data_IF_873744739737
#
_entry.id   IF_873744739737
#
_cell.length_a   1.000
_cell.length_b   1.000
_cell.length_c   1.000
_cell.angle_alpha   90.00
_cell.angle_beta   90.00
_cell.angle_gamma   90.00
#
_symmetry.space_group_name_H-M   'P 1'
#
loop_
_entity.id
_entity.type
_entity.pdbx_description
1 polymer ?
#
# COMPACT_ATOMS: atom_id res chain seq x y z
N UNK A 1 26.18 -79.80 -15.81
CA UNK A 1 25.38 -79.76 -15.01
C UNK A 1 25.06 -78.36 -14.22
N UNK A 2 24.06 -78.02 -14.75
CA UNK A 2 23.11 -77.47 -13.80
C UNK A 2 23.40 -76.56 -12.60
N UNK A 3 23.24 -75.45 -12.01
CA UNK A 3 21.52 -75.23 -12.32
C UNK A 3 21.31 -74.28 -11.35
N UNK A 4 20.51 -72.67 -11.96
CA UNK A 4 19.67 -72.38 -10.67
C UNK A 4 20.05 -70.66 -10.48
N UNK A 5 19.78 -69.87 -10.98
CA UNK A 5 18.80 -69.09 -10.82
C UNK A 5 18.22 -68.51 -9.46
N UNK A 6 18.58 -67.22 -9.11
CA UNK A 6 17.08 -66.55 -8.24
C UNK A 6 17.12 -65.01 -8.79
N UNK A 7 16.09 -64.29 -9.24
CA UNK A 7 15.98 -63.49 -9.12
C UNK A 7 15.86 -62.36 -7.83
N UNK A 8 16.05 -61.67 -7.50
CA UNK A 8 15.88 -60.64 -6.54
C UNK A 8 15.62 -59.11 -7.09
N UNK A 9 14.50 -58.90 -6.80
CA UNK A 9 13.81 -57.83 -7.28
C UNK A 9 14.45 -56.61 -6.62
N UNK A 10 14.94 -55.75 -6.55
CA UNK A 10 15.49 -54.77 -6.04
C UNK A 10 14.22 -53.12 -6.06
N UNK A 11 13.65 -53.39 -5.17
CA UNK A 11 12.62 -51.98 -5.33
C UNK A 11 13.11 -50.29 -4.89
N UNK A 12 13.06 -50.02 -6.09
CA UNK A 12 13.61 -48.26 -6.75
C UNK A 12 12.63 -47.59 -5.25
N UNK A 13 13.28 -47.33 -4.54
CA UNK A 13 13.08 -46.42 -3.68
C UNK A 13 12.73 -45.13 -4.15
N UNK A 14 11.87 -44.29 -4.54
CA UNK A 14 11.80 -42.74 -4.99
C UNK A 14 12.21 -42.01 -3.85
N UNK A 15 13.13 -41.06 -3.81
CA UNK A 15 13.23 -40.22 -2.88
C UNK A 15 12.57 -39.13 -3.24
N UNK A 16 11.49 -38.99 -2.61
CA UNK A 16 10.75 -37.56 -2.71
C UNK A 16 11.54 -36.29 -2.51
N UNK A 17 11.95 -35.52 -3.16
CA UNK A 17 12.26 -34.17 -2.87
C UNK A 17 11.40 -33.47 -2.77
N UNK A 18 11.15 -32.92 -1.29
CA UNK A 18 11.00 -31.95 -0.69
C UNK A 18 11.71 -30.12 -1.08
N UNK A 19 10.54 -30.02 -2.08
CA UNK A 19 10.67 -28.39 -2.90
C UNK A 19 11.11 -27.81 -1.41
N UNK A 20 12.40 -26.92 -2.14
CA UNK A 20 13.57 -26.72 -1.32
C UNK A 20 12.57 -24.99 -0.96
N UNK A 21 12.52 -25.25 0.48
CA UNK A 21 12.08 -23.41 1.40
C UNK A 21 12.72 -22.40 1.27
N UNK A 22 11.62 -21.90 0.36
CA UNK A 22 12.34 -20.25 -0.54
C UNK A 22 12.85 -19.23 0.67
N UNK A 23 14.04 -19.00 0.59
CA UNK A 23 15.06 -18.36 1.41
C UNK A 23 13.37 -16.76 1.82
N UNK A 24 13.34 -16.82 2.91
CA UNK A 24 13.06 -15.15 3.15
C UNK A 24 13.37 -13.79 2.17
N UNK A 25 12.78 -13.58 1.35
CA UNK A 25 13.32 -11.95 1.25
C UNK A 25 12.81 -11.21 2.39
N UNK A 26 14.02 -9.92 2.43
CA UNK A 26 13.93 -8.69 3.38
C UNK A 26 12.65 -8.42 3.43
N UNK A 27 11.53 -8.97 3.17
CA UNK A 27 9.90 -7.97 3.50
C UNK A 27 9.52 -8.76 4.83
N UNK A 28 10.01 -9.55 5.28
CA UNK A 28 9.34 -10.29 6.25
C UNK A 28 9.60 -9.54 7.48
N UNK A 29 10.01 -8.35 8.05
CA UNK A 29 9.67 -7.76 9.08
C UNK A 29 8.96 -6.60 9.02
N UNK A 30 8.33 -6.20 8.22
CA UNK A 30 7.73 -5.27 7.71
C UNK A 30 6.66 -5.17 7.53
N UNK A 31 5.82 -6.99 7.53
CA UNK A 31 4.72 -7.48 7.35
C UNK A 31 3.99 -8.00 8.48
N UNK A 32 3.20 -7.79 8.61
CA UNK A 32 2.48 -9.20 9.12
C UNK A 32 2.16 -10.41 9.30
N UNK A 33 2.19 -11.63 10.26
CA UNK A 33 1.85 -12.83 9.81
C UNK A 33 0.73 -12.98 9.00
N UNK A 34 0.76 -14.37 8.26
CA UNK A 34 -0.35 -14.92 7.49
C UNK A 34 -1.24 -14.83 9.01
N UNK A 35 -2.62 -14.03 8.10
CA UNK A 35 -3.85 -14.79 9.33
C UNK A 35 -4.26 -13.68 9.89
N UNK A 36 -3.69 -12.40 9.68
CA UNK A 36 -4.12 -11.22 10.07
C UNK A 36 -5.03 -10.60 9.48
N UNK A 37 -6.16 -10.43 9.74
CA UNK A 37 -7.27 -10.27 9.29
C UNK A 37 -7.53 -8.55 9.22
N UNK A 38 -7.26 -7.53 8.39
CA UNK A 38 -7.92 -6.26 8.14
C UNK A 38 -8.68 -6.04 8.86
N UNK A 39 -8.41 -4.77 9.63
CA UNK A 39 -9.96 -4.23 10.46
C UNK A 39 -10.81 -3.43 10.26
N UNK A 40 -10.91 -3.40 8.53
CA UNK A 40 -11.38 -2.14 7.64
C UNK A 40 -11.95 -2.31 6.75
N UNK A 41 -13.42 -2.19 5.90
CA UNK A 41 -13.45 -2.15 5.15
C UNK A 41 -13.12 -1.18 3.74
N UNK A 42 -12.77 -0.70 2.73
CA UNK A 42 -12.00 0.13 1.61
C UNK A 42 -12.86 0.58 0.65
N UNK A 43 -13.63 1.19 0.34
CA UNK A 43 -13.73 1.67 -0.87
C UNK A 43 -12.96 2.71 -1.42
N UNK A 44 -11.98 2.34 -2.82
CA UNK A 44 -11.43 3.30 -3.50
C UNK A 44 -12.01 4.09 -4.77
N UNK A 45 -12.31 5.06 -4.89
CA UNK A 45 -12.43 6.05 -5.92
C UNK A 45 -11.40 6.01 -6.51
N UNK A 46 -11.46 5.66 -8.39
CA UNK A 46 -10.41 5.61 -9.45
C UNK A 46 -10.04 6.81 -9.79
N UNK A 47 -10.65 8.15 -9.46
CA UNK A 47 -9.89 9.49 -9.60
C UNK A 47 -8.76 9.78 -8.54
N UNK A 48 -8.53 9.11 -7.34
CA UNK A 48 -7.18 8.76 -6.26
C UNK A 48 -6.36 8.41 -6.92
N UNK A 49 -6.22 6.62 -8.18
CA UNK A 49 -5.36 5.88 -8.88
C UNK A 49 -4.71 7.02 -9.71
N UNK A 50 -5.79 8.07 -10.38
CA UNK A 50 -5.56 8.65 -11.51
C UNK A 50 -4.62 9.91 -11.03
N UNK A 51 -4.66 10.71 -9.98
CA UNK A 51 -4.27 11.66 -9.08
C UNK A 51 -2.70 11.07 -8.79
N UNK A 52 -2.55 9.79 -7.91
CA UNK A 52 -1.64 9.59 -8.49
C UNK A 52 -0.56 8.83 -9.24
N UNK A 53 -1.22 8.49 -9.86
CA UNK A 53 -0.79 8.31 -11.00
C UNK A 53 0.50 9.39 -12.02
N UNK A 54 -0.72 10.50 -12.50
CA UNK A 54 -0.51 11.54 -12.66
C UNK A 54 0.88 12.25 -12.20
N UNK A 55 0.80 12.28 -10.23
CA UNK A 55 1.65 13.10 -9.65
C UNK A 55 3.21 12.36 -9.77
N UNK A 56 2.89 11.05 -9.80
CA UNK A 56 4.09 9.92 -10.37
C UNK A 56 4.84 10.42 -11.88
N UNK A 57 3.87 10.41 -12.79
CA UNK A 57 4.46 10.94 -13.83
C UNK A 57 4.76 11.93 -14.26
N UNK A 58 4.51 12.96 -13.92
CA UNK A 58 4.75 14.13 -13.82
C UNK A 58 6.37 14.62 -12.88
N UNK A 59 6.33 14.06 -11.57
CA UNK A 59 7.68 13.76 -11.03
C UNK A 59 8.63 12.94 -11.74
N UNK A 60 8.10 11.62 -12.19
CA UNK A 60 9.41 11.75 -13.25
C UNK A 60 9.90 12.35 -14.62
N UNK A 61 8.89 13.18 -15.03
CA UNK A 61 9.47 13.96 -16.59
C UNK A 61 10.36 14.96 -15.63
N UNK A 62 9.74 15.46 -14.95
CA UNK A 62 10.54 16.70 -13.78
C UNK A 62 12.17 16.18 -13.71
N UNK A 63 12.02 15.49 -12.91
CA UNK A 63 13.58 14.51 -12.35
C UNK A 63 14.52 14.04 -13.48
N UNK A 64 13.62 13.70 -14.70
CA UNK A 64 13.96 12.42 -15.87
C UNK A 64 14.49 11.22 -15.54
N UNK A 65 14.26 11.15 -14.30
CA UNK A 65 14.54 9.52 -14.02
C UNK A 65 13.27 9.20 -12.85
N UNK A 66 12.45 8.02 -12.28
CA UNK A 66 11.40 7.64 -11.80
C UNK A 66 12.05 8.26 -10.30
N UNK A 67 10.59 8.73 -9.73
CA UNK A 67 10.95 9.58 -8.35
C UNK A 67 10.06 8.73 -7.51
N UNK A 68 10.26 8.40 -6.10
CA UNK A 68 9.30 7.95 -5.29
C UNK A 68 8.63 9.13 -5.15
N UNK A 69 7.21 9.29 -4.93
CA UNK A 69 6.22 10.28 -4.86
C UNK A 69 5.44 9.66 -3.51
N UNK A 70 4.83 10.78 -2.60
CA UNK A 70 4.21 10.99 -1.68
C UNK A 70 2.65 11.77 -1.46
N UNK A 71 1.65 11.23 -0.88
CA UNK A 71 1.00 12.15 -0.99
C UNK A 71 -0.61 11.80 0.39
N UNK A 72 -1.20 12.48 0.49
CA UNK A 72 -2.54 12.49 1.35
C UNK A 72 -3.29 11.88 0.66
N UNK A 73 -4.13 10.92 1.78
CA UNK A 73 -5.92 10.40 0.91
C UNK A 73 -6.82 10.79 2.23
N UNK A 74 -7.79 11.28 1.16
CA UNK A 74 -8.99 12.22 1.83
C UNK A 74 -10.36 11.64 1.46
N UNK A 75 -11.52 11.61 2.41
CA UNK A 75 -12.55 11.15 2.23
C UNK A 75 -13.45 10.62 2.93
N UNK A 76 -14.22 9.74 3.27
CA UNK A 76 -15.19 9.63 4.82
C UNK A 76 -15.02 8.27 5.28
N UNK A 77 -14.85 8.09 6.53
CA UNK A 77 -15.08 7.31 7.67
C UNK A 77 -16.15 7.29 8.37
N UNK A 78 -17.00 5.99 8.45
CA UNK A 78 -18.30 5.71 9.12
C UNK A 78 -17.78 4.34 9.77
N UNK A 79 -17.12 4.24 10.94
CA UNK A 79 -17.11 3.59 12.10
C UNK A 79 -16.11 2.62 11.19
N UNK A 80 -16.05 1.00 10.50
CA UNK A 80 -15.16 0.50 10.08
C UNK A 80 -14.96 0.50 8.53
N UNK A 81 -15.65 1.15 8.29
CA UNK A 81 -16.15 1.43 6.50
C UNK A 81 -15.88 2.87 6.19
N UNK A 82 -14.46 2.70 5.76
CA UNK A 82 -13.72 3.60 5.20
C UNK A 82 -13.74 4.23 3.29
N UNK A 83 -13.89 5.10 2.50
CA UNK A 83 -13.87 5.62 1.56
C UNK A 83 -13.02 6.69 1.26
N UNK A 84 -12.11 6.21 0.35
CA UNK A 84 -11.07 7.16 -0.29
C UNK A 84 -11.76 7.61 -1.45
N UNK A 85 -11.55 9.08 -1.29
CA UNK A 85 -12.17 9.49 -2.52
C UNK A 85 -11.64 11.14 -3.21
N UNK A 86 -10.54 11.09 -2.71
CA UNK A 86 -9.21 12.14 -3.31
C UNK A 86 -7.98 11.79 -2.60
N UNK A 87 -6.98 12.62 -2.85
CA UNK A 87 -5.81 12.71 -2.77
C UNK A 87 -5.17 14.35 -2.89
N UNK A 88 -4.24 14.24 -1.93
CA UNK A 88 -3.42 16.10 -2.50
C UNK A 88 -1.74 15.14 -2.49
N UNK A 89 -0.85 16.18 -3.20
CA UNK A 89 0.72 15.70 -3.08
C UNK A 89 0.95 16.23 -1.49
N UNK A 90 2.25 15.78 -0.92
CA UNK A 90 2.74 15.75 0.33
C UNK A 90 4.25 16.47 0.07
N UNK A 91 4.76 17.39 0.30
CA UNK A 91 6.21 17.62 0.65
C UNK A 91 7.10 17.11 1.64
N UNK A 92 8.06 16.90 1.52
CA UNK A 92 9.07 16.08 1.93
C UNK A 92 10.30 16.82 2.14
N UNK A 93 11.19 17.15 3.19
CA UNK A 93 12.10 16.97 3.00
C UNK A 93 13.43 16.27 3.89
N UNK A 94 13.79 16.42 3.21
CA UNK A 94 15.84 14.98 3.46
C UNK A 94 16.34 15.21 4.20
N UNK A 95 16.22 14.75 5.33
CA UNK A 95 17.33 15.50 6.93
C UNK A 95 18.26 14.22 7.42
N UNK A 96 19.43 14.15 7.04
CA UNK A 96 20.35 13.11 7.89
C UNK A 96 19.99 11.92 6.79
N UNK A 97 19.69 11.55 5.82
CA UNK A 97 19.15 10.94 5.30
C UNK A 97 17.53 9.72 5.61
N UNK A 98 16.88 10.67 6.66
CA UNK A 98 15.37 10.67 6.76
C UNK A 98 14.56 11.50 6.32
N UNK A 99 13.37 10.67 5.42
CA UNK A 99 12.36 11.40 4.91
C UNK A 99 11.61 11.94 6.14
N UNK A 100 11.50 13.29 6.06
CA UNK A 100 10.75 14.37 7.07
C UNK A 100 9.23 14.68 6.26
N UNK A 101 7.74 14.87 7.02
CA UNK A 101 6.94 15.21 6.39
C UNK A 101 6.82 16.62 6.42
N UNK A 102 7.16 17.75 5.56
CA UNK A 102 7.01 19.18 5.32
C UNK A 102 5.25 19.33 6.25
N UNK A 103 5.52 19.25 7.33
CA UNK A 103 4.01 19.87 8.93
C UNK A 103 3.62 21.22 8.36
N UNK A 104 4.34 22.00 7.52
CA UNK A 104 3.83 23.69 7.38
C UNK A 104 3.02 23.20 5.74
N UNK A 105 3.48 22.71 5.27
CA UNK A 105 2.80 22.11 3.48
C UNK A 105 1.37 21.45 3.94
N UNK A 106 1.63 20.42 4.98
CA UNK A 106 0.44 19.25 5.37
C UNK A 106 -0.47 20.85 5.94
N UNK A 107 -0.69 20.96 7.06
CA UNK A 107 -1.67 21.94 7.13
C UNK A 107 -2.18 22.95 6.19
N UNK A 108 -1.49 23.75 5.43
CA UNK A 108 -1.65 24.65 4.60
C UNK A 108 -2.75 23.75 3.15
N UNK A 109 -2.62 22.52 3.34
CA UNK A 109 -3.25 21.84 2.31
C UNK A 109 -4.28 21.46 2.64
N UNK A 110 -4.24 21.05 3.80
CA UNK A 110 -5.26 20.24 4.90
C UNK A 110 -6.04 21.78 4.50
N UNK A 111 -5.98 22.89 5.08
CA UNK A 111 -7.00 23.71 5.26
C UNK A 111 -7.93 24.50 3.80
N UNK A 112 -6.86 24.17 2.86
CA UNK A 112 -7.36 24.51 1.03
C UNK A 112 -8.43 23.46 0.85
N UNK A 113 -8.04 22.15 1.30
CA UNK A 113 -9.22 20.85 1.17
C UNK A 113 -10.13 21.31 2.22
N UNK A 114 -10.10 21.11 3.46
CA UNK A 114 -11.05 21.41 4.44
C UNK A 114 -12.31 22.30 3.61
N UNK A 115 -11.99 24.13 2.79
CA UNK A 115 -12.52 24.72 2.30
C UNK A 115 -13.27 24.57 1.30
N UNK A 116 -12.98 23.13 0.22
CA UNK A 116 -13.90 23.36 -0.43
C UNK A 116 -14.74 21.48 -0.34
N UNK A 117 -13.80 20.85 0.29
CA UNK A 117 -14.98 19.11 1.15
C UNK A 117 -14.93 19.01 2.23
N UNK A 118 -15.43 20.13 3.13
CA UNK A 118 -15.68 19.94 4.27
C UNK A 118 -16.00 18.74 5.09
N UNK A 119 -16.65 17.85 4.44
CA UNK A 119 -17.19 16.73 4.57
C UNK A 119 -16.18 15.38 4.44
N UNK A 120 -14.31 15.79 3.99
CA UNK A 120 -13.50 14.72 3.63
C UNK A 120 -12.89 14.91 5.23
N UNK A 121 -12.09 14.26 5.48
CA UNK A 121 -11.26 14.10 6.27
C UNK A 121 -9.75 13.18 6.10
N UNK A 122 -9.10 13.57 6.55
CA UNK A 122 -7.42 13.04 6.89
C UNK A 122 -8.04 11.22 6.82
N UNK A 123 -7.75 10.34 5.68
CA UNK A 123 -7.82 9.04 5.85
C UNK A 123 -6.26 8.20 5.88
N UNK A 124 -5.28 9.16 5.37
CA UNK A 124 -4.11 8.56 5.63
C UNK A 124 -3.27 9.25 4.46
N UNK A 125 -2.01 7.87 3.48
CA UNK A 125 -1.14 8.80 2.57
C UNK A 125 -0.98 7.51 1.99
N UNK A 126 -0.31 7.77 0.51
CA UNK A 126 -0.03 6.90 -0.45
C UNK A 126 1.91 7.44 -0.35
N UNK A 127 2.62 6.71 -1.17
CA UNK A 127 4.03 6.47 -1.89
C UNK A 127 3.70 5.59 -3.11
N UNK A 128 4.58 5.85 -3.83
CA UNK A 128 4.45 4.55 -4.99
C UNK A 128 6.27 3.66 -4.96
N UNK A 129 5.75 2.19 -5.47
CA UNK A 129 7.15 1.57 -4.79
C UNK A 129 6.26 0.27 -4.83
N UNK A 130 7.23 -0.80 -5.18
CA UNK A 130 6.71 -2.28 -5.53
C UNK A 130 6.37 -2.93 -4.30
N UNK A 131 6.84 -2.69 -3.50
CA UNK A 131 6.75 -3.15 -1.86
C UNK A 131 6.74 -2.13 -0.64
N UNK A 132 6.53 -2.22 0.22
CA UNK A 132 6.25 -1.55 1.41
C UNK A 132 8.21 -1.45 2.02
N UNK A 133 8.36 -0.69 2.79
CA UNK A 133 10.04 -0.51 3.16
C UNK A 133 10.01 -0.13 4.33
N UNK A 134 11.31 0.02 5.16
CA UNK A 134 11.32 0.30 6.54
C UNK A 134 11.29 1.92 6.75
N UNK A 135 11.77 3.06 5.50
CA UNK A 135 11.54 4.06 5.08
C UNK A 135 9.97 4.11 5.63
N UNK A 136 9.05 3.29 4.99
CA UNK A 136 7.53 3.71 5.12
C UNK A 136 7.04 3.25 6.14
N UNK A 137 7.45 2.60 7.19
CA UNK A 137 7.41 2.52 8.27
C UNK A 137 7.60 3.87 9.02
N UNK A 138 8.85 4.03 9.01
CA UNK A 138 9.36 5.84 9.26
C UNK A 138 8.41 7.02 8.83
N UNK A 139 7.87 7.07 7.68
CA UNK A 139 7.22 7.93 7.58
C UNK A 139 5.57 7.30 7.60
N UNK A 140 5.01 6.55 8.13
CA UNK A 140 3.57 5.87 8.37
C UNK A 140 3.33 6.47 9.97
N UNK A 141 5.16 6.54 11.35
CA UNK A 141 5.37 6.86 12.62
C UNK A 141 4.84 8.25 12.70
N UNK A 142 5.47 9.01 11.27
CA UNK A 142 4.78 10.81 11.42
C UNK A 142 3.39 10.60 11.16
N UNK A 143 2.80 9.91 10.05
CA UNK A 143 1.68 10.23 9.80
C UNK A 143 0.80 9.71 11.17
N UNK A 144 1.30 9.16 11.82
CA UNK A 144 0.16 8.55 13.25
C UNK A 144 0.21 9.52 14.12
N UNK A 145 0.83 10.91 13.76
CA UNK A 145 0.85 11.56 14.64
C UNK A 145 -0.35 12.79 14.13
N UNK A 146 -0.38 12.21 12.89
CA UNK A 146 -1.37 13.39 12.27
C UNK A 146 -3.55 12.38 12.56
N UNK A 147 -3.31 11.43 12.39
CA UNK A 147 -4.33 10.75 12.45
C UNK A 147 -3.75 9.21 12.64
N UNK A 148 -4.49 8.53 14.03
CA UNK A 148 -4.30 7.31 14.92
C UNK A 148 -4.13 6.11 14.33
N UNK A 149 -4.50 5.94 13.45
CA UNK A 149 -4.80 4.73 12.26
C UNK A 149 -4.80 5.51 10.90
N UNK A 150 -3.92 5.25 10.29
CA UNK A 150 -3.96 6.09 9.01
C UNK A 150 -3.82 4.74 7.66
N UNK A 151 -4.54 5.06 6.98
CA UNK A 151 -4.11 3.74 5.94
C UNK A 151 -2.89 4.13 4.96
N UNK A 152 -2.45 3.50 4.57
CA UNK A 152 -1.13 3.51 3.95
C UNK A 152 -1.86 2.55 2.08
N UNK A 153 -1.23 3.62 1.23
CA UNK A 153 -2.13 2.67 -0.74
C UNK A 153 -0.76 3.16 -0.74
N UNK A 154 0.23 1.85 -1.87
CA UNK A 154 1.03 1.45 -2.27
C UNK A 154 1.39 1.69 -3.65
N UNK A 155 1.14 2.08 -4.24
CA UNK A 155 1.22 2.14 -6.09
C UNK A 155 2.31 1.71 -6.80
N UNK A 156 2.30 0.82 -7.49
CA UNK A 156 3.75 0.42 -8.48
C UNK A 156 3.76 0.68 -9.94
N UNK A 157 3.75 2.25 -9.98
CA UNK A 157 3.56 2.51 -11.52
C UNK A 157 4.42 1.73 -12.62
N UNK A 158 5.80 1.23 -12.23
CA UNK A 158 6.28 -0.18 -13.20
C UNK A 158 5.95 -1.74 -13.32
N UNK A 159 5.06 -1.68 -12.67
CA UNK A 159 4.41 -3.14 -13.12
C UNK A 159 3.72 -3.08 -14.43
N UNK A 160 4.66 -4.02 -15.20
CA UNK A 160 4.12 -4.50 -16.29
C UNK A 160 3.03 -6.03 -16.50
N UNK A 161 2.37 -5.90 -15.96
CA UNK A 161 0.90 -6.88 -14.65
C UNK A 161 -0.13 -6.44 -15.70
N UNK A 162 -0.76 -6.45 -16.79
CA UNK A 162 -2.30 -6.07 -17.13
C UNK A 162 -3.04 -7.03 -16.34
N UNK A 163 -3.25 -7.51 -15.45
CA UNK A 163 -4.89 -8.52 -15.21
C UNK A 163 -5.12 -8.22 -13.57
N UNK A 164 -3.90 -7.02 -13.24
CA UNK A 164 -4.87 -6.78 -11.59
C UNK A 164 -3.88 -5.35 -11.44
N UNK A 165 -4.92 -4.29 -11.26
CA UNK A 165 -4.22 -3.08 -10.23
C UNK A 165 -2.96 -2.85 -9.90
N UNK A 166 -2.04 -2.26 -10.26
CA UNK A 166 -0.91 -2.50 -9.70
C UNK A 166 -0.90 -1.77 -7.91
N UNK A 167 -1.42 -2.52 -7.43
CA UNK A 167 -2.29 -0.87 -5.97
C UNK A 167 -2.27 -2.22 -5.02
N UNK A 168 -1.98 -1.47 -3.74
CA UNK A 168 -2.01 -2.48 -2.28
C UNK A 168 -2.18 -1.20 -1.07
N UNK A 169 -3.40 -1.95 -0.33
CA UNK A 169 -3.72 -0.93 0.40
C UNK A 169 -3.45 -1.48 1.52
N UNK A 170 -3.40 -0.70 2.83
CA UNK A 170 -2.40 -1.41 4.60
C UNK A 170 -2.64 -0.58 5.38
N UNK A 171 -3.00 -1.14 6.96
CA UNK A 171 -3.07 -0.80 7.69
C UNK A 171 -1.96 -1.37 8.83
N UNK A 172 -2.03 -0.74 9.46
CA UNK A 172 -0.57 -1.00 10.47
C UNK A 172 -0.97 -1.68 11.70
N UNK A 173 -0.34 -2.37 12.32
CA UNK A 173 -0.28 -2.86 13.15
C UNK A 173 0.77 -3.23 14.28
N UNK A 174 0.44 -2.95 15.77
CA UNK A 174 1.63 -3.19 16.54
C UNK A 174 1.77 -4.54 16.96
N UNK A 175 2.95 -5.59 16.88
CA UNK A 175 3.49 -6.69 17.09
C UNK A 175 4.16 -7.05 18.06
N UNK A 176 4.22 -8.12 18.69
CA UNK A 176 5.80 -8.11 19.55
C UNK A 176 6.36 -9.27 18.51
N UNK A 177 7.68 -9.22 18.41
CA UNK A 177 8.53 -9.61 17.24
C UNK A 177 9.79 -9.61 18.08
N UNK A 178 10.05 -10.75 18.22
CA UNK A 178 11.57 -10.97 19.01
C UNK A 178 11.62 -10.84 20.47
N UNK A 179 10.60 -10.22 21.48
CA UNK A 179 10.19 -9.77 22.31
C UNK A 179 10.24 -8.19 22.37
N UNK A 180 10.60 -7.15 21.09
CA UNK A 180 10.14 -6.10 20.75
C UNK A 180 9.15 -5.73 20.20
N UNK A 181 8.41 -4.72 20.45
CA UNK A 181 7.39 -3.63 19.75
C UNK A 181 7.45 -3.09 18.54
N UNK A 182 7.07 -3.95 17.44
CA UNK A 182 7.03 -3.44 16.13
C UNK A 182 6.05 -2.93 15.36
N UNK A 183 6.02 -1.67 14.95
CA UNK A 183 5.18 -1.42 13.66
C UNK A 183 4.53 -2.52 12.75
N UNK A 184 4.03 -2.97 12.14
CA UNK A 184 4.21 -4.21 10.91
C UNK A 184 2.95 -3.45 10.01
N UNK A 185 2.80 -3.75 8.72
CA UNK A 185 1.98 -3.72 7.48
C UNK A 185 1.12 -4.61 7.57
N UNK A 186 -0.43 -4.85 7.52
CA UNK A 186 -1.37 -5.91 7.54
C UNK A 186 -1.87 -4.84 6.16
N UNK A 187 -2.01 -6.19 4.62
CA UNK A 187 -2.89 -6.01 3.58
C UNK A 187 -4.08 -6.05 3.44
N UNK A 188 -4.51 -4.97 3.61
CA UNK A 188 -6.42 -4.96 3.48
C UNK A 188 -6.93 -5.04 1.95
N UNK A 189 -7.96 -5.53 2.02
CA UNK A 189 -8.79 -5.60 1.00
C UNK A 189 -9.57 -4.84 0.56
N UNK A 190 -9.78 -4.52 -1.20
CA UNK A 190 -10.13 -2.93 -1.10
C UNK A 190 -11.28 -3.41 -2.09
N UNK A 191 -12.35 -2.42 -2.47
CA UNK A 191 -13.22 -2.26 -3.81
C UNK A 191 -12.76 -1.38 -4.22
N UNK A 192 -13.36 -1.05 -5.91
CA UNK A 192 -13.47 0.16 -6.41
C UNK A 192 -14.90 0.58 -6.24
N UNK A 193 -15.12 2.02 -6.05
CA UNK A 193 -16.28 2.16 -6.31
C UNK A 193 -16.61 2.97 -7.77
N UNK A 194 -17.61 2.19 -8.37
CA UNK A 194 -17.83 2.04 -9.68
C UNK A 194 -18.79 2.76 -10.40
N UNK A 195 -19.75 3.11 -9.65
CA UNK A 195 -21.37 3.46 -9.77
C UNK A 195 -21.93 4.38 -9.07
N UNK A 196 -21.00 5.56 -8.65
CA UNK A 196 -21.91 6.47 -8.07
C UNK A 196 -21.13 8.10 -8.78
N UNK A 197 -20.27 7.78 -9.65
CA UNK A 197 -19.82 9.22 -10.58
C UNK A 197 -20.98 9.39 -11.16
N UNK A 198 -21.75 8.60 -11.34
CA UNK A 198 -22.94 8.88 -11.96
C UNK A 198 -24.08 9.71 -12.16
N UNK A 199 -23.72 9.92 -10.56
CA UNK A 199 -24.67 10.38 -10.18
C UNK A 199 -24.77 12.16 -8.77
N UNK A 200 -23.04 12.42 -8.88
CA UNK A 200 -22.75 13.66 -8.41
C UNK A 200 -23.23 14.46 -10.08
N UNK A 201 -23.95 15.50 -10.09
CA UNK A 201 -24.41 15.88 -10.78
C UNK A 201 -23.05 16.92 -11.79
N UNK A 202 -22.95 16.28 -13.00
CA UNK A 202 -22.31 17.82 -13.86
C UNK A 202 -23.10 18.37 -14.22
N UNK A 203 -23.82 19.37 -13.02
CA UNK A 203 -24.17 20.75 -13.59
C UNK A 203 -22.95 21.82 -12.87
N UNK A 204 -21.95 21.58 -14.00
CA UNK A 204 -21.52 22.65 -14.01
C UNK A 204 -22.34 23.29 -15.31
N UNK A 205 -22.96 24.24 -15.59
CA UNK A 205 -23.17 24.68 -15.88
C UNK A 205 -22.36 25.64 -16.92
N UNK A 206 -22.72 25.53 -18.25
CA UNK A 206 -21.75 25.93 -19.73
C UNK A 206 -22.81 27.55 -19.15
N UNK A 207 -22.02 28.37 -18.73
CA UNK A 207 -22.12 30.18 -19.10
C UNK A 207 -21.23 30.13 -19.65
#
# INVERSE_FOLDING_TARGET
>A
MADQSSMEVDGAGKSIQTPAENEPTSHQGIMAGVGTAGSVTVSLHPLVIMNISEHWTRTKAQAGSPQKVYGALIGKQKGRAIEVMNSFELDFNTVEGKVLIDRDYYNIKEEQFKQVFSEMDFLGWYSTGEAPTEDDIEIHKQICDINESPLFLQLNPLSGRPSNLPLALFESVIDIVKGDARMLFVKLGYTLATEEVSKMDFNIAVI
#
